data_IF_378943714207
#
_entry.id   IF_378943714207
#
_cell.length_a   1.000
_cell.length_b   1.000
_cell.length_c   1.000
_cell.angle_alpha   90.00
_cell.angle_beta   90.00
_cell.angle_gamma   90.00
#
_symmetry.space_group_name_H-M   'P 1'
#
loop_
_entity.id
_entity.type
_entity.pdbx_description
1 polymer ?
#
# COMPACT_ATOMS: atom_id res chain seq x y z
N UNK A 1 -23.09 18.67 6.26
CA UNK A 1 -22.45 19.71 6.11
C UNK A 1 -21.23 19.34 7.03
N UNK A 2 -19.73 18.50 6.28
CA UNK A 2 -18.63 17.72 7.05
C UNK A 2 -18.11 17.05 6.31
N UNK A 3 -17.53 17.98 5.19
CA UNK A 3 -16.78 16.82 4.17
C UNK A 3 -15.31 16.79 4.30
N UNK A 4 -14.84 17.35 5.37
CA UNK A 4 -12.92 17.26 6.00
C UNK A 4 -13.49 17.66 7.38
N UNK A 5 -12.41 16.96 8.10
CA UNK A 5 -12.37 17.41 9.72
C UNK A 5 -10.61 17.30 10.18
N UNK A 6 -10.29 18.63 10.79
CA UNK A 6 -9.16 18.71 11.16
C UNK A 6 -8.83 18.02 12.27
N UNK A 7 -7.55 17.46 12.18
CA UNK A 7 -7.00 16.89 13.70
C UNK A 7 -5.25 16.85 13.83
N UNK A 8 -5.02 16.85 14.75
CA UNK A 8 -3.57 17.20 15.78
C UNK A 8 -3.06 15.79 15.61
N UNK A 9 -2.23 14.89 15.11
CA UNK A 9 -1.10 13.71 15.56
C UNK A 9 -0.02 14.58 15.77
N UNK A 10 -0.23 14.41 17.47
CA UNK A 10 0.50 15.52 18.30
C UNK A 10 1.11 17.08 17.45
N UNK A 11 1.83 16.91 17.16
CA UNK A 11 2.79 18.41 16.51
C UNK A 11 2.07 18.24 15.13
N UNK A 12 1.40 17.69 14.63
CA UNK A 12 1.55 17.89 12.91
C UNK A 12 0.24 17.60 12.33
N UNK A 13 0.11 19.01 12.56
CA UNK A 13 -1.78 19.48 11.94
C UNK A 13 -1.96 18.43 10.51
N UNK A 14 -3.33 17.64 10.90
CA UNK A 14 -3.59 16.28 9.71
C UNK A 14 -5.02 17.03 9.29
N UNK A 15 -5.33 16.69 8.10
CA UNK A 15 -6.84 17.40 7.44
C UNK A 15 -7.45 15.92 7.08
N UNK A 16 -8.43 15.38 7.45
CA UNK A 16 -9.25 14.02 7.25
C UNK A 16 -10.35 14.56 6.12
N UNK A 17 -9.84 14.18 4.68
CA UNK A 17 -10.92 14.46 4.18
C UNK A 17 -11.85 13.12 3.97
N UNK A 18 -13.31 13.23 3.98
CA UNK A 18 -14.10 12.05 4.18
C UNK A 18 -15.17 11.89 3.42
N UNK A 19 -14.99 12.92 2.34
CA UNK A 19 -15.98 13.22 1.12
C UNK A 19 -15.54 13.13 0.16
N UNK A 20 -16.07 12.00 -1.02
CA UNK A 20 -15.70 11.47 -2.30
C UNK A 20 -15.58 13.27 -2.97
N UNK A 21 -15.88 14.18 -2.94
CA UNK A 21 -16.26 15.24 -4.09
C UNK A 21 -15.06 16.01 -3.98
N UNK A 22 -14.53 16.00 -2.76
CA UNK A 22 -13.67 17.18 -2.04
C UNK A 22 -12.57 15.94 -2.48
N UNK A 23 -12.02 14.49 -2.52
CA UNK A 23 -11.30 13.58 -2.80
C UNK A 23 -10.47 14.07 -4.34
N UNK A 24 -11.87 13.93 -5.12
CA UNK A 24 -12.21 14.09 -6.47
C UNK A 24 -11.62 15.68 -6.48
N UNK A 25 -11.63 16.69 -5.97
CA UNK A 25 -11.45 18.13 -6.57
C UNK A 25 -8.99 17.94 -5.87
N UNK A 26 -8.95 17.46 -4.92
CA UNK A 26 -7.87 17.10 -4.42
C UNK A 26 -7.03 16.52 -5.53
N UNK A 27 -6.94 15.42 -6.26
CA UNK A 27 -6.59 14.13 -6.65
C UNK A 27 -6.15 14.67 -8.24
N UNK A 28 -7.41 14.77 -8.66
CA UNK A 28 -7.99 15.74 -10.25
C UNK A 28 -6.84 16.96 -10.79
N UNK A 29 -7.58 18.31 -10.02
CA UNK A 29 -7.36 19.38 -9.83
C UNK A 29 -6.44 19.85 -9.18
N UNK A 30 -6.11 19.16 -8.21
CA UNK A 30 -4.63 19.73 -7.27
C UNK A 30 -3.61 18.81 -7.16
N UNK A 31 -3.51 18.08 -7.48
CA UNK A 31 -2.82 17.20 -7.06
C UNK A 31 -1.14 17.22 -7.04
N UNK A 32 -0.40 18.70 -7.83
CA UNK A 32 0.36 18.98 -7.63
C UNK A 32 0.82 19.32 -6.03
N UNK A 33 -0.12 20.41 -5.63
CA UNK A 33 -0.32 20.50 -4.48
C UNK A 33 -0.22 19.51 -3.40
N UNK A 34 -0.97 18.61 -3.64
CA UNK A 34 -0.84 17.80 -2.11
C UNK A 34 0.05 16.27 -2.90
N UNK A 35 0.62 16.36 -3.44
CA UNK A 35 2.11 15.27 -3.62
C UNK A 35 2.99 15.60 -2.69
N UNK A 36 3.04 16.74 -1.98
CA UNK A 36 4.41 16.48 -1.23
C UNK A 36 3.75 15.15 0.31
N UNK A 37 5.15 14.93 0.27
CA UNK A 37 5.18 13.54 0.99
C UNK A 37 6.14 14.00 2.05
N UNK A 38 5.52 14.20 3.78
CA UNK A 38 6.15 14.42 4.82
C UNK A 38 7.20 13.68 5.04
N UNK A 39 8.48 13.97 5.79
CA UNK A 39 9.82 13.15 5.88
C UNK A 39 9.35 12.28 7.24
N UNK A 40 9.26 11.05 6.68
CA UNK A 40 8.88 9.93 7.77
C UNK A 40 10.05 9.57 8.80
N UNK A 41 10.42 9.36 9.71
CA UNK A 41 11.53 8.73 10.16
C UNK A 41 11.80 7.02 9.85
N UNK A 42 10.61 6.71 9.93
CA UNK A 42 10.68 5.03 9.10
C UNK A 42 10.98 4.93 7.78
N UNK A 43 10.60 5.88 6.94
CA UNK A 43 11.24 5.86 5.88
C UNK A 43 12.34 6.79 5.49
N UNK A 44 12.65 7.33 6.22
CA UNK A 44 14.37 7.96 6.14
C UNK A 44 15.39 6.46 6.48
N UNK A 45 14.91 5.49 7.24
CA UNK A 45 15.90 4.59 7.84
C UNK A 45 15.48 3.83 7.14
N UNK A 46 14.69 3.16 6.71
CA UNK A 46 13.93 2.11 5.85
C UNK A 46 13.89 2.10 4.29
N UNK A 47 14.47 3.30 3.86
CA UNK A 47 14.24 4.12 2.40
C UNK A 47 15.36 4.91 1.80
N UNK A 48 16.68 4.44 2.08
CA UNK A 48 17.42 5.02 1.93
C UNK A 48 17.04 6.51 1.93
N UNK A 49 17.34 6.74 2.85
CA UNK A 49 17.17 8.67 3.32
C UNK A 49 15.59 8.93 2.89
N UNK A 50 14.43 8.07 2.65
CA UNK A 50 13.62 8.57 1.93
C UNK A 50 13.17 8.95 0.40
N UNK A 51 14.51 8.35 -0.40
CA UNK A 51 14.94 8.14 -1.98
C UNK A 51 13.90 7.25 -2.59
N UNK A 52 13.24 6.30 -2.28
CA UNK A 52 12.40 5.18 -2.83
C UNK A 52 11.36 6.72 -3.37
N UNK A 53 10.61 5.72 -4.34
CA UNK A 53 9.54 6.06 -5.36
C UNK A 53 8.85 5.88 -4.23
N UNK A 54 7.99 5.46 -3.05
CA UNK A 54 6.57 5.53 -2.47
C UNK A 54 7.04 6.91 -2.05
N UNK A 55 8.05 7.34 -0.64
CA UNK A 55 8.65 8.22 0.33
C UNK A 55 9.06 9.31 -0.27
N UNK A 56 10.02 9.33 -1.69
CA UNK A 56 10.73 10.89 -2.29
C UNK A 56 9.72 12.00 -2.51
N UNK A 57 9.93 13.13 -1.86
CA UNK A 57 9.41 14.34 -2.13
C UNK A 57 9.53 14.35 -3.70
N UNK A 58 7.74 15.28 -4.00
CA UNK A 58 7.11 15.49 -5.45
C UNK A 58 8.45 16.42 -5.95
N UNK A 59 9.32 15.45 -6.95
CA UNK A 59 10.22 16.29 -7.75
C UNK A 59 10.48 15.86 -9.16
N UNK A 60 11.40 16.37 -9.85
CA UNK A 60 12.16 15.82 -11.04
C UNK A 60 12.39 14.43 -11.22
N UNK A 61 13.28 14.02 -9.84
CA UNK A 61 13.53 12.40 -9.65
C UNK A 61 12.18 11.75 -9.43
N UNK A 62 11.52 12.22 -8.87
CA UNK A 62 10.24 11.01 -8.76
C UNK A 62 9.84 10.77 -10.04
N UNK A 63 9.46 11.96 -10.52
CA UNK A 63 8.87 12.18 -12.36
C UNK A 63 9.71 11.13 -12.83
N UNK A 64 10.79 11.08 -12.71
CA UNK A 64 11.62 10.49 -13.73
C UNK A 64 11.39 8.80 -13.24
N UNK A 65 11.81 8.57 -12.13
CA UNK A 65 11.76 7.04 -11.24
C UNK A 65 10.21 6.78 -11.81
N UNK A 66 9.08 7.81 -11.61
CA UNK A 66 8.21 6.95 -11.68
C UNK A 66 7.95 6.37 -13.17
N UNK A 67 8.47 7.46 -13.85
CA UNK A 67 8.20 6.65 -15.39
C UNK A 67 9.23 5.54 -15.68
N UNK A 68 10.35 5.48 -15.20
CA UNK A 68 10.52 4.38 -15.50
C UNK A 68 10.02 3.33 -14.56
N UNK A 69 9.55 3.22 -13.85
CA UNK A 69 8.98 1.90 -12.86
C UNK A 69 7.59 1.85 -13.45
N UNK A 70 6.58 2.81 -14.53
CA UNK A 70 5.79 2.37 -15.22
C UNK A 70 5.85 1.63 -16.34
N UNK A 71 6.80 2.11 -17.27
CA UNK A 71 7.16 1.74 -18.43
C UNK A 71 8.02 0.43 -18.74
N UNK A 72 8.40 0.63 -17.36
CA UNK A 72 9.66 -0.94 -17.33
C UNK A 72 8.88 -1.99 -16.17
N UNK A 73 8.61 -1.88 -15.05
CA UNK A 73 8.39 -2.88 -14.31
C UNK A 73 7.33 -2.72 -14.64
N UNK A 74 6.17 -1.80 -14.33
CA UNK A 74 4.75 -2.19 -13.97
C UNK A 74 3.72 -2.23 -15.71
N UNK A 75 4.71 -1.95 -16.74
CA UNK A 75 4.11 -2.32 -17.99
C UNK A 75 3.43 -3.39 -18.49
N UNK A 76 2.02 -3.00 -18.67
CA UNK A 76 1.12 -4.39 -19.10
C UNK A 76 1.58 -5.55 -19.79
N UNK A 77 2.99 -5.39 -20.51
CA UNK A 77 3.76 -6.24 -20.89
C UNK A 77 4.14 -7.49 -20.09
N UNK A 78 5.13 -6.65 -19.07
CA UNK A 78 5.87 -6.88 -18.00
C UNK A 78 5.23 -8.11 -17.00
N UNK A 79 3.55 -7.15 -16.87
CA UNK A 79 2.78 -7.72 -15.49
C UNK A 79 2.27 -9.12 -16.48
N UNK A 80 2.33 -9.18 -17.95
CA UNK A 80 1.58 -10.16 -18.89
C UNK A 80 2.60 -11.38 -18.16
N UNK A 81 3.88 -11.00 -18.38
CA UNK A 81 4.93 -12.30 -18.56
C UNK A 81 5.00 -12.84 -17.51
N UNK A 82 4.84 -12.03 -16.20
CA UNK A 82 4.92 -13.00 -14.94
C UNK A 82 3.47 -12.96 -14.26
N UNK A 83 2.50 -13.40 -15.26
CA UNK A 83 1.28 -13.94 -14.78
C UNK A 83 1.44 -15.36 -14.57
N UNK A 84 2.61 -16.10 -15.04
CA UNK A 84 2.81 -17.82 -14.78
C UNK A 84 3.79 -18.28 -13.38
N UNK A 85 4.05 -17.45 -13.20
CA UNK A 85 4.88 -17.45 -11.59
C UNK A 85 3.73 -16.70 -11.08
N UNK A 86 2.87 -15.56 -10.89
CA UNK A 86 1.90 -15.67 -9.75
C UNK A 86 0.69 -16.92 -9.76
N UNK A 87 0.97 -17.51 -10.96
CA UNK A 87 -0.73 -18.64 -10.74
C UNK A 87 0.18 -20.00 -9.75
N UNK A 88 1.46 -20.22 -10.23
CA UNK A 88 2.15 -20.76 -9.67
C UNK A 88 2.46 -20.85 -7.92
N UNK A 89 2.94 -19.72 -7.83
CA UNK A 89 2.68 -18.62 -6.31
C UNK A 89 1.65 -19.09 -5.48
N UNK A 90 0.15 -18.94 -5.98
CA UNK A 90 -1.19 -18.79 -5.49
C UNK A 90 -0.95 -20.36 -5.36
N UNK A 91 -1.19 -21.23 -6.25
CA UNK A 91 -1.41 -22.87 -6.10
C UNK A 91 -0.49 -23.71 -5.28
N UNK A 92 0.96 -23.00 -5.25
CA UNK A 92 1.71 -23.62 -4.07
C UNK A 92 2.12 -22.87 -2.93
N UNK A 93 2.15 -21.63 -3.02
CA UNK A 93 2.08 -21.33 -1.52
C UNK A 93 1.09 -20.63 -0.75
N UNK A 94 0.28 -20.08 -1.35
CA UNK A 94 -0.81 -19.21 -0.71
C UNK A 94 -2.03 -20.10 -0.53
N UNK A 95 -2.49 -20.98 -1.45
CA UNK A 95 -3.73 -21.59 -1.61
C UNK A 95 -3.41 -22.94 -0.15
N UNK A 96 -2.58 -23.77 -0.79
CA UNK A 96 -1.98 -24.71 -0.03
C UNK A 96 -1.65 -24.01 1.76
N UNK A 97 -1.07 -23.44 1.59
CA UNK A 97 -0.66 -22.40 3.12
C UNK A 97 -2.35 -22.70 4.00
N UNK A 98 -3.06 -21.58 3.16
CA UNK A 98 -4.25 -21.40 3.64
C UNK A 98 -4.80 -22.80 4.39
N UNK A 99 -4.90 -23.43 3.01
CA UNK A 99 -5.95 -24.81 3.26
C UNK A 99 -4.97 -26.05 4.58
N UNK A 100 -3.93 -25.66 4.70
CA UNK A 100 -2.92 -26.12 5.64
C UNK A 100 -2.89 -25.71 6.99
N UNK A 101 -3.29 -24.37 7.13
CA UNK A 101 -3.34 -23.65 8.41
C UNK A 101 -4.61 -23.79 9.03
N UNK A 102 -5.93 -24.13 7.82
CA UNK A 102 -7.19 -24.08 7.90
C UNK A 102 -7.21 -25.12 8.83
N UNK A 103 -6.54 -26.44 8.42
CA UNK A 103 -6.91 -28.11 8.44
C UNK A 103 -6.26 -28.33 9.82
N UNK A 104 -5.11 -27.46 10.00
CA UNK A 104 -4.63 -27.29 11.26
C UNK A 104 -5.15 -26.52 12.26
N UNK A 105 -5.68 -25.72 12.53
CA UNK A 105 -6.81 -25.29 13.37
C UNK A 105 -8.01 -25.81 13.70
N UNK A 106 -8.36 -26.74 12.51
CA UNK A 106 -9.63 -27.53 12.77
C UNK A 106 -9.64 -28.89 13.74
N UNK A 107 -7.86 -29.24 13.03
CA UNK A 107 -7.16 -30.43 14.08
C UNK A 107 -6.80 -29.96 15.56
N UNK A 108 -6.67 -28.70 15.19
CA UNK A 108 -6.16 -28.20 17.00
C UNK A 108 -7.57 -27.94 18.03
N UNK A 109 -8.56 -27.68 17.39
CA UNK A 109 -10.10 -27.40 17.98
C UNK A 109 -10.37 -29.16 18.46
N UNK A 110 -10.19 -30.14 17.72
CA UNK A 110 -10.16 -31.34 18.42
C UNK A 110 -9.64 -32.00 19.30
N UNK A 111 -8.73 -31.28 20.12
CA UNK A 111 -7.61 -31.58 20.92
C UNK A 111 -8.77 -30.77 22.78
N UNK A 112 -9.39 -30.29 22.35
CA UNK A 112 -10.73 -29.40 23.81
C UNK A 112 -11.05 -30.76 24.07
N UNK A 113 -10.77 -30.47 25.48
CA UNK A 113 -12.03 -31.58 25.91
C UNK A 113 -13.29 -30.76 26.32
N UNK A 114 -14.47 -31.93 26.14
CA UNK A 114 -15.82 -30.66 26.75
C UNK A 114 -16.00 -30.34 28.22
N UNK A 115 -15.09 -29.35 29.07
CA UNK A 115 -15.30 -28.48 29.55
C UNK A 115 -16.26 -27.54 29.96
N UNK A 116 -17.42 -28.38 30.65
CA UNK A 116 -18.76 -27.95 31.16
C UNK A 116 -18.98 -26.35 30.79
#
# INVERSE_FOLDING_TARGET
MGHSCSCSWGSIPTLVVSSTEMAREIFKNRDSVFSGRPSLHAANRLGYNGSTVSFAPYGEYWREMRKIMILELLSPKRVQSFQAVRLEEREKNIVKRCYKNVCKLREGFQGMPDTC
#
